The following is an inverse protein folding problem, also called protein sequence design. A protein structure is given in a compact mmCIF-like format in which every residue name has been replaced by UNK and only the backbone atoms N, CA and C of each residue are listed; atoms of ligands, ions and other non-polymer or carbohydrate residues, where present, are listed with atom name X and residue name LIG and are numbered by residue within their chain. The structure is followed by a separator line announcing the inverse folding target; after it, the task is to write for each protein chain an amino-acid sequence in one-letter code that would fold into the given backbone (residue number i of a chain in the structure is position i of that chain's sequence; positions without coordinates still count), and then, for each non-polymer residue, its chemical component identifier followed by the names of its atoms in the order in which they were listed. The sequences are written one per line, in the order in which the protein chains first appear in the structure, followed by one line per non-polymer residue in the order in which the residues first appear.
data_IF_527916979928
#
_entry.id   IF_527916979928
#
_cell.length_a   1.000
_cell.length_b   1.000
_cell.length_c   1.000
_cell.angle_alpha   90.00
_cell.angle_beta   90.00
_cell.angle_gamma   90.00
#
_symmetry.space_group_name_H-M   'P 1'
#
loop_
_entity.id
_entity.type
_entity.pdbx_description
1 polymer ?
#
# COMPACT_ATOMS: atom_id res chain seq x y z
N UNK A 1 -5.05 17.72 -1.11
CA UNK A 1 -4.07 16.67 -1.67
C UNK A 1 -3.80 15.50 -0.56
N UNK A 2 -4.00 14.54 -0.43
CA UNK A 2 -3.00 13.25 0.11
C UNK A 2 -2.32 12.96 -0.75
N UNK A 3 -0.73 13.29 -0.63
CA UNK A 3 0.39 12.94 -1.20
C UNK A 3 0.56 11.33 -0.86
N UNK A 4 1.06 10.13 -1.14
CA UNK A 4 1.90 9.32 -1.12
C UNK A 4 3.18 9.70 -0.46
N UNK A 5 3.14 9.29 0.82
CA UNK A 5 4.53 9.84 0.96
C UNK A 5 5.87 9.05 0.69
N UNK A 6 6.63 8.77 0.13
CA UNK A 6 7.83 8.20 -0.03
C UNK A 6 8.32 7.69 0.75
N UNK A 7 8.61 7.29 2.16
CA UNK A 7 8.68 6.36 3.25
C UNK A 7 7.26 5.58 3.25
N UNK A 8 6.12 5.42 3.17
CA UNK A 8 4.66 4.58 2.99
C UNK A 8 4.69 4.12 1.75
N UNK A 9 5.15 4.42 0.63
CA UNK A 9 5.54 3.85 -0.61
C UNK A 9 6.85 3.23 -0.57
N UNK A 10 8.06 3.22 -0.08
CA UNK A 10 9.06 2.45 0.23
C UNK A 10 8.28 0.98 0.88
N UNK A 11 7.86 1.40 2.37
CA UNK A 11 7.08 0.10 2.71
C UNK A 11 6.29 -1.00 2.08
N UNK A 12 5.40 -0.04 1.29
CA UNK A 12 4.40 -1.22 0.23
C UNK A 12 4.96 -1.58 -0.52
N UNK A 13 6.05 -0.92 -0.98
CA UNK A 13 7.20 -1.87 -2.29
C UNK A 13 7.66 -2.94 -1.51
N UNK A 14 8.36 -2.88 0.08
CA UNK A 14 9.21 -4.20 0.50
C UNK A 14 8.26 -4.50 0.87
N UNK A 15 7.20 -4.38 1.52
CA UNK A 15 6.17 -5.79 1.27
C UNK A 15 5.37 -6.75 0.16
N UNK A 16 5.07 -5.47 -0.64
CA UNK A 16 4.97 -6.63 -1.86
C UNK A 16 6.04 -7.20 -2.55
N UNK A 17 7.03 -6.89 -2.08
CA UNK A 17 8.51 -7.54 -2.54
C UNK A 17 8.35 -9.01 -1.46
N UNK A 18 8.26 -8.75 -0.09
CA UNK A 18 8.44 -9.87 0.26
C UNK A 18 7.22 -10.69 0.24
N UNK A 19 5.84 -10.12 0.09
CA UNK A 19 5.06 -11.18 -0.19
C UNK A 19 5.25 -12.15 -1.27
N UNK A 20 5.28 -11.36 -2.52
CA UNK A 20 5.27 -11.56 -3.80
C UNK A 20 6.70 -12.16 -4.67
N UNK A 21 7.59 -12.04 -3.96
CA UNK A 21 8.78 -11.69 -4.83
C UNK A 21 9.16 -10.88 -5.71
N UNK A 22 8.41 -10.40 -5.70
CA UNK A 22 8.08 -9.45 -7.25
C UNK A 22 8.86 -7.67 -7.37
N UNK A 23 9.69 -7.16 -7.58
CA UNK A 23 10.30 -6.35 -7.13
C UNK A 23 9.62 -4.98 -7.92
N UNK A 24 9.05 -3.91 -7.45
CA UNK A 24 8.03 -3.01 -8.39
C UNK A 24 8.90 -1.53 -7.84
N UNK A 25 9.64 -1.28 -9.54
CA UNK A 25 10.24 -0.21 -9.46
C UNK A 25 9.38 1.15 -9.05
N UNK A 26 10.25 2.27 -8.95
CA UNK A 26 9.49 3.45 -8.69
C UNK A 26 8.79 4.67 -9.38
N UNK A 27 9.24 4.14 -11.02
CA UNK A 27 8.87 4.40 -11.91
C UNK A 27 7.28 4.20 -12.13
N UNK A 28 6.99 3.04 -11.72
CA UNK A 28 5.65 2.17 -11.59
C UNK A 28 4.86 2.61 -10.01
N UNK A 29 5.57 3.83 -9.10
CA UNK A 29 4.37 4.31 -8.50
C UNK A 29 3.51 4.77 -8.75
N UNK A 30 3.15 5.53 -9.48
CA UNK A 30 1.81 6.34 -9.98
C UNK A 30 0.67 4.86 -10.04
N UNK A 31 0.85 3.93 -10.76
CA UNK A 31 0.57 2.36 -10.57
C UNK A 31 -0.25 2.39 -9.38
N UNK A 32 0.52 2.24 -8.09
CA UNK A 32 0.19 1.82 -7.05
C UNK A 32 -0.33 2.75 -6.21
N UNK A 33 0.21 4.23 -6.70
CA UNK A 33 -0.46 5.17 -6.07
C UNK A 33 -2.48 5.32 -6.42
N UNK A 34 -1.94 5.42 -7.73
CA UNK A 34 -3.44 4.77 -8.46
C UNK A 34 -4.40 3.94 -8.24
N UNK A 35 -4.27 2.80 -7.66
CA UNK A 35 -4.87 1.42 -7.19
C UNK A 35 -4.72 1.57 -6.03
N UNK A 36 -3.92 2.22 -4.93
CA UNK A 36 -4.13 2.68 -3.67
C UNK A 36 -5.11 3.74 -3.60
N UNK A 37 -5.47 4.79 -4.17
CA UNK A 37 -6.33 6.04 -4.35
C UNK A 37 -7.87 5.24 -4.11
N UNK A 38 -7.97 4.32 -5.33
CA UNK A 38 -9.21 3.79 -5.52
C UNK A 38 -9.56 3.05 -4.47
N UNK A 39 -8.82 2.07 -3.74
CA UNK A 39 -9.02 1.28 -2.37
C UNK A 39 -9.68 2.78 -1.45
N UNK A 40 -8.48 3.46 -1.11
CA UNK A 40 -8.87 4.24 -0.29
C UNK A 40 -10.42 5.24 -0.37
N UNK A 41 -10.95 5.19 -1.43
CA UNK A 41 -12.02 5.68 -1.82
C UNK A 41 -13.02 4.88 -1.68
N UNK A 42 -13.20 3.43 -1.81
CA UNK A 42 -13.80 2.30 -1.87
C UNK A 42 -14.06 2.02 -0.02
N UNK A 43 -13.06 2.07 0.86
CA UNK A 43 -12.72 1.53 2.08
C UNK A 43 -12.72 2.88 2.95
N UNK A 44 -13.33 4.39 2.24
CA UNK A 44 -13.49 5.54 3.03
C UNK A 44 -12.12 5.52 3.59
N UNK A 45 -10.90 5.39 3.55
CA UNK A 45 -9.93 5.79 4.12
C UNK A 45 -9.26 7.34 3.92
N UNK A 46 -9.05 7.92 5.32
CA UNK A 46 -8.49 9.17 4.96
C UNK A 46 -6.72 9.54 4.38
N UNK A 47 -6.14 8.31 4.73
CA UNK A 47 -4.95 8.51 4.79
C UNK A 47 -4.01 6.65 3.90
N UNK A 48 -3.34 7.40 3.22
CA UNK A 48 -2.11 5.96 2.81
C UNK A 48 -1.53 5.16 3.93
N UNK A 49 -1.09 5.84 5.20
CA UNK A 49 -0.74 5.16 6.52
C UNK A 49 -1.56 4.35 6.87
N UNK A 50 -2.89 4.71 7.29
CA UNK A 50 -3.73 4.05 7.45
C UNK A 50 -3.90 2.60 6.60
N UNK A 51 -4.20 2.72 4.71
CA UNK A 51 -4.32 1.70 4.25
C UNK A 51 -3.29 0.71 4.68
N UNK A 52 -2.19 1.33 4.33
CA UNK A 52 -0.72 0.46 5.07
C UNK A 52 -0.63 -0.53 6.38
N UNK A 53 -1.33 0.45 7.48
CA UNK A 53 -2.09 -0.47 8.23
C UNK A 53 -2.62 -1.18 8.03
N UNK A 54 -3.35 -1.07 7.28
CA UNK A 54 -4.89 -2.27 7.50
C UNK A 54 -4.22 -3.11 6.22
N UNK A 55 -3.21 -2.99 5.55
CA UNK A 55 -2.53 -3.79 4.31
C UNK A 55 -1.70 -4.90 5.19
N UNK A 56 -0.98 -4.25 6.43
CA UNK A 56 -0.17 -4.89 7.18
C UNK A 56 -0.60 -5.58 8.39
N UNK A 57 -1.93 -5.22 8.37
CA UNK A 57 -2.67 -6.26 9.36
C UNK A 57 -3.47 -6.77 8.92
N UNK A 58 -4.42 -6.73 7.86
CA UNK A 58 -5.05 -7.59 7.67
C UNK A 58 -4.61 -8.95 6.50
N UNK A 59 -3.39 -8.92 6.15
CA UNK A 59 -2.56 -9.54 5.35
C UNK A 59 -2.15 -10.73 6.63
N UNK A 60 -1.95 -10.46 7.49
CA UNK A 60 -1.81 -11.14 8.73
C UNK A 60 -3.15 -11.69 9.73
N UNK A 61 -4.23 -12.05 8.48
CA UNK A 61 -5.03 -12.97 8.90
C UNK A 61 -5.79 -13.78 8.45
N UNK A 62 -4.86 -14.68 8.11
CA UNK A 62 -5.06 -16.28 8.22
C UNK A 62 -4.36 -16.22 9.94
N UNK A 63 -5.20 -17.03 10.63
CA UNK A 63 -5.20 -17.53 12.27
C UNK A 63 -5.60 -16.41 12.62
N UNK A 64 -6.49 -16.58 14.16
CA UNK A 64 -7.57 -17.56 14.20
C UNK A 64 -8.43 -16.89 15.21
#
# INVERSE_FOLDING_TARGET
MMALKDGTFKDLRDFIYDTTGIYIPDTKKYFIENRLSKRLEEKKIGSYEDYFYLLKYNTDKNEL
#
